data_IF_814479528206
#
_entry.id   IF_814479528206
#
_cell.length_a   1.000
_cell.length_b   1.000
_cell.length_c   1.000
_cell.angle_alpha   90.00
_cell.angle_beta   90.00
_cell.angle_gamma   90.00
#
_symmetry.space_group_name_H-M   'P 1'
#
loop_
_entity.id
_entity.type
_entity.pdbx_description
1 polymer ?
#
# COMPACT_ATOMS: atom_id res chain seq x y z
N UNK A 1 -20.88 -9.18 25.80
CA UNK A 1 -19.83 -8.68 25.98
C UNK A 1 -18.68 -9.14 25.64
N UNK A 2 -18.07 -9.77 24.54
CA UNK A 2 -16.81 -10.47 23.90
C UNK A 2 -15.84 -9.44 23.48
N UNK A 3 -14.53 -9.95 24.17
CA UNK A 3 -13.40 -8.81 23.96
C UNK A 3 -13.37 -9.04 22.25
N UNK A 4 -13.10 -8.36 21.42
CA UNK A 4 -12.60 -8.65 20.39
C UNK A 4 -11.27 -8.38 20.45
N UNK A 5 -10.34 -9.44 20.49
CA UNK A 5 -8.88 -9.78 20.63
C UNK A 5 -8.75 -8.78 18.85
N UNK A 6 -7.95 -7.54 19.96
CA UNK A 6 -6.77 -7.12 18.89
C UNK A 6 -5.80 -8.18 18.57
N UNK A 7 -6.57 -9.20 17.35
CA UNK A 7 -5.01 -9.81 16.75
C UNK A 7 -4.04 -8.50 15.69
N UNK A 8 -3.10 -8.16 16.44
CA UNK A 8 -1.91 -7.52 15.38
C UNK A 8 -2.08 -8.55 14.37
N UNK A 9 -1.83 -7.73 13.52
CA UNK A 9 -1.82 -9.04 11.90
C UNK A 9 -0.49 -9.00 11.85
N UNK A 10 -0.08 -10.39 11.85
CA UNK A 10 0.87 -10.75 12.25
C UNK A 10 1.61 -11.21 11.03
N UNK A 11 2.17 -10.73 10.55
CA UNK A 11 2.72 -9.58 8.88
C UNK A 11 3.49 -10.81 8.47
N UNK A 12 4.17 -11.56 9.53
CA UNK A 12 5.42 -12.15 9.45
C UNK A 12 5.06 -13.62 8.80
N UNK A 13 3.68 -14.22 9.10
CA UNK A 13 3.12 -15.24 9.02
C UNK A 13 2.55 -14.96 7.37
N UNK A 14 1.68 -14.09 7.19
CA UNK A 14 1.48 -13.37 5.81
C UNK A 14 2.29 -13.46 4.79
N UNK A 15 3.65 -12.93 5.31
CA UNK A 15 4.28 -13.09 4.55
C UNK A 15 5.11 -14.54 3.67
N UNK A 16 4.65 -15.60 4.34
CA UNK A 16 5.07 -16.74 4.20
C UNK A 16 4.02 -17.22 3.09
N UNK A 17 3.19 -17.26 2.97
CA UNK A 17 1.98 -17.79 2.21
C UNK A 17 2.33 -16.92 0.35
N UNK A 18 3.02 -16.12 0.12
CA UNK A 18 2.78 -15.96 -1.57
C UNK A 18 3.62 -14.85 -0.98
N UNK A 19 5.41 -15.04 -1.86
CA UNK A 19 5.82 -14.56 -2.09
C UNK A 19 6.08 -13.31 -3.14
N UNK A 20 5.73 -13.93 -4.27
CA UNK A 20 5.18 -12.49 -5.30
C UNK A 20 3.92 -11.51 -5.11
N UNK A 21 3.07 -11.95 -3.59
CA UNK A 21 2.50 -11.12 -3.30
C UNK A 21 3.07 -10.02 -2.32
N UNK A 22 3.98 -10.64 -1.67
CA UNK A 22 4.81 -9.77 -0.34
C UNK A 22 5.80 -9.24 -1.45
N UNK A 23 5.84 -9.12 -2.77
CA UNK A 23 6.47 -8.08 -3.44
C UNK A 23 5.77 -7.04 -3.80
N UNK A 24 4.13 -7.55 -3.89
CA UNK A 24 3.70 -6.38 -4.40
C UNK A 24 2.78 -5.78 -3.42
N UNK A 25 2.62 -6.31 -2.14
CA UNK A 25 2.22 -5.90 -1.16
C UNK A 25 3.46 -4.75 0.08
N UNK A 26 4.61 -5.05 -0.44
CA UNK A 26 5.74 -4.02 -0.21
C UNK A 26 5.78 -3.41 -1.30
N UNK A 27 5.57 -3.62 -2.59
CA UNK A 27 5.45 -2.51 -3.92
C UNK A 27 4.67 -1.85 -3.38
N UNK A 28 3.22 -1.59 -3.01
CA UNK A 28 2.20 -1.10 -2.75
C UNK A 28 2.53 -0.64 -1.76
N UNK A 29 2.35 -1.14 -0.52
CA UNK A 29 2.83 -0.24 0.60
C UNK A 29 3.92 1.19 0.56
N UNK A 30 4.73 0.48 -0.72
CA UNK A 30 5.92 1.68 -0.91
C UNK A 30 5.63 2.32 -2.59
N UNK A 31 4.50 1.93 -3.04
CA UNK A 31 4.17 3.34 -4.22
C UNK A 31 2.69 2.84 -4.63
N UNK A 32 1.60 2.22 -3.43
CA UNK A 32 0.36 2.29 -4.06
C UNK A 32 -0.80 3.38 -3.94
N UNK A 33 0.30 4.12 -2.11
CA UNK A 33 -0.67 4.97 -1.67
C UNK A 33 0.15 6.05 -1.01
N UNK A 34 0.85 6.36 -1.07
CA UNK A 34 2.24 7.32 -0.37
C UNK A 34 3.36 7.38 -1.74
N UNK A 35 2.79 8.04 -3.16
CA UNK A 35 3.90 8.62 -3.90
C UNK A 35 5.29 8.41 -3.61
N UNK A 36 6.21 7.38 -4.81
CA UNK A 36 7.33 6.77 -5.10
C UNK A 36 8.54 6.84 -5.93
N UNK A 37 8.99 7.97 -5.77
CA UNK A 37 10.70 8.36 -6.99
C UNK A 37 11.91 8.82 -6.16
N UNK A 38 12.59 8.61 -6.68
CA UNK A 38 14.06 8.01 -5.83
C UNK A 38 15.40 9.43 -6.30
N UNK A 39 16.60 9.66 -5.14
CA UNK A 39 17.13 10.83 -4.34
C UNK A 39 18.59 10.81 -4.70
N UNK A 40 19.26 12.35 -4.32
CA UNK A 40 20.48 12.61 -3.63
C UNK A 40 20.15 14.05 -3.07
N UNK A 41 20.42 14.46 -2.28
CA UNK A 41 21.25 15.74 -1.41
C UNK A 41 20.60 17.06 -1.39
N UNK A 42 19.60 17.69 -0.74
CA UNK A 42 18.55 18.57 -0.96
C UNK A 42 17.41 17.79 -1.38
N UNK A 43 17.51 16.55 -0.62
CA UNK A 43 16.06 15.56 -0.72
C UNK A 43 15.03 15.88 -0.72
N UNK A 44 14.32 15.94 -1.37
CA UNK A 44 12.75 15.89 -1.55
C UNK A 44 11.33 15.02 -1.36
N UNK A 45 10.49 15.25 -1.29
CA UNK A 45 10.00 14.03 -1.23
C UNK A 45 9.84 12.81 -2.64
N UNK A 46 9.89 13.85 -3.47
CA UNK A 46 10.74 13.05 -4.93
C UNK A 46 11.73 11.83 -4.81
N UNK A 47 12.47 12.19 -3.91
CA UNK A 47 13.31 11.82 -3.64
C UNK A 47 13.71 10.24 -3.13
N UNK A 48 12.91 10.13 -1.52
CA UNK A 48 13.29 8.79 -0.92
C UNK A 48 12.19 7.55 -1.10
N UNK A 49 11.71 7.80 -2.13
CA UNK A 49 10.22 6.92 -2.04
C UNK A 49 10.28 6.20 -2.95
N UNK A 50 10.46 6.27 -4.38
CA UNK A 50 10.66 5.26 -5.25
C UNK A 50 12.26 5.07 -5.33
N UNK A 51 12.91 4.92 -4.12
CA UNK A 51 14.13 3.98 -3.74
C UNK A 51 13.80 2.71 -4.16
N UNK A 52 14.16 2.09 -4.88
CA UNK A 52 13.73 0.56 -4.65
C UNK A 52 14.84 -0.39 -3.82
N UNK A 53 15.40 0.38 -3.17
CA UNK A 53 16.09 -0.37 -1.99
C UNK A 53 15.38 -1.57 -1.13
N UNK A 54 14.09 -1.25 -1.20
CA UNK A 54 13.30 -2.19 -0.12
C UNK A 54 13.10 -3.43 -1.43
N UNK A 55 12.59 -3.25 -2.55
CA UNK A 55 12.27 -4.65 -3.34
C UNK A 55 13.82 -5.04 -3.58
N UNK A 56 15.06 -4.53 -4.03
CA UNK A 56 16.25 -4.99 -3.72
C UNK A 56 16.50 -5.40 -2.90
N UNK A 57 16.12 -5.27 -2.11
CA UNK A 57 16.66 -6.11 -0.12
C UNK A 57 15.92 -7.50 -0.08
N UNK A 58 14.38 -7.35 -0.56
CA UNK A 58 13.60 -8.80 -0.38
C UNK A 58 14.54 -9.54 -1.76
N UNK A 59 14.74 -9.16 -2.94
CA UNK A 59 15.40 -10.21 -3.93
C UNK A 59 17.14 -10.26 -3.25
N UNK A 60 17.65 -9.56 -2.66
CA UNK A 60 18.88 -9.86 -1.42
C UNK A 60 18.91 -11.07 -0.45
N UNK A 61 17.64 -11.39 -0.13
CA UNK A 61 17.26 -12.46 0.72
C UNK A 61 17.50 -13.77 0.08
N UNK A 62 16.52 -13.64 -0.90
CA UNK A 62 16.22 -14.57 -1.38
C UNK A 62 17.43 -15.66 -2.56
N UNK A 63 18.45 -14.56 -2.78
CA UNK A 63 19.90 -14.96 -3.71
C UNK A 63 21.04 -14.94 -3.12
N UNK A 64 20.78 -14.24 -1.81
CA UNK A 64 21.74 -14.01 -1.04
C UNK A 64 22.23 -15.12 0.39
N UNK A 65 20.95 -15.22 0.94
CA UNK A 65 20.76 -16.48 2.38
C UNK A 65 20.84 -17.77 2.21
N UNK A 66 22.23 -18.21 2.47
CA UNK A 66 22.59 -20.02 2.03
C UNK A 66 23.34 -20.62 2.94
N UNK A 67 22.91 -19.85 4.28
CA UNK A 67 23.83 -20.32 5.89
C UNK A 67 23.08 -19.21 6.89
N UNK A 68 23.29 -20.00 8.25
CA UNK A 68 23.64 -18.85 9.15
C UNK A 68 24.28 -17.63 8.90
N UNK A 69 25.58 -17.84 8.17
CA UNK A 69 26.77 -16.36 8.01
C UNK A 69 26.18 -15.52 7.14
N UNK A 70 25.71 -16.47 6.17
CA UNK A 70 25.19 -15.17 4.85
C UNK A 70 23.86 -14.75 5.38
N UNK A 71 22.67 -15.42 6.37
CA UNK A 71 21.62 -14.56 6.81
C UNK A 71 22.61 -12.89 7.85
N UNK A 72 23.44 -13.45 9.02
CA UNK A 72 23.38 -12.48 9.79
C UNK A 72 24.40 -11.02 8.72
N UNK A 73 24.77 -11.71 7.71
CA UNK A 73 25.51 -10.50 6.72
C UNK A 73 24.45 -10.03 6.49
N UNK A 74 23.48 -10.58 5.63
CA UNK A 74 22.43 -9.54 5.07
C UNK A 74 21.70 -8.86 6.23
N UNK A 75 20.87 -10.21 7.13
CA UNK A 75 20.11 -8.87 8.23
C UNK A 75 21.11 -7.27 9.06
N UNK A 76 22.28 -7.34 8.65
CA UNK A 76 23.68 -6.32 8.77
C UNK A 76 23.21 -5.50 7.88
N UNK A 77 23.07 -5.52 6.64
CA UNK A 77 23.34 -5.13 5.20
C UNK A 77 22.01 -4.28 5.17
N UNK A 78 20.21 -5.15 5.83
CA UNK A 78 19.43 -4.57 5.48
C UNK A 78 18.83 -3.21 6.44
N UNK A 79 19.37 -3.73 7.66
CA UNK A 79 19.46 -2.58 8.86
C UNK A 79 20.29 -1.41 8.90
N UNK A 80 21.52 -1.35 7.98
CA UNK A 80 22.11 0.16 7.50
C UNK A 80 21.30 0.59 6.33
N UNK A 81 20.75 -0.08 5.69
CA UNK A 81 19.55 0.42 4.76
C UNK A 81 18.74 1.41 5.44
N UNK A 82 18.10 0.45 6.49
CA UNK A 82 17.16 1.29 7.07
C UNK A 82 17.25 2.38 7.73
N UNK A 83 18.59 2.21 8.46
CA UNK A 83 19.40 3.45 8.85
C UNK A 83 19.30 4.59 7.80
N UNK A 84 19.76 4.70 6.48
CA UNK A 84 19.61 5.26 5.37
C UNK A 84 18.46 6.02 4.68
N UNK A 85 17.60 5.08 4.74
CA UNK A 85 16.07 4.85 4.55
C UNK A 85 15.28 6.26 5.54
N UNK A 86 15.75 6.07 7.17
CA UNK A 86 14.74 6.57 7.93
C UNK A 86 15.26 7.76 8.43
N UNK A 87 16.78 8.43 7.62
CA UNK A 87 17.63 9.41 7.69
C UNK A 87 17.38 10.12 6.21
N UNK A 88 17.31 9.69 4.62
CA UNK A 88 16.28 10.38 3.60
C UNK A 88 14.88 10.42 3.67
N UNK A 89 13.90 9.81 4.42
CA UNK A 89 12.68 9.99 4.71
C UNK A 89 12.45 11.58 5.58
N UNK A 90 13.35 11.43 6.79
CA UNK A 90 13.51 12.90 7.78
C UNK A 90 13.90 14.08 6.91
N UNK A 91 14.51 14.09 6.32
CA UNK A 91 15.74 15.00 5.30
C UNK A 91 14.29 15.62 3.96
N UNK A 92 13.73 14.49 3.65
CA UNK A 92 12.71 14.96 2.68
C UNK A 92 11.23 15.55 3.76
N UNK A 93 10.99 14.90 4.74
CA UNK A 93 9.69 15.78 5.50
C UNK A 93 9.91 17.08 5.88
N UNK A 94 11.60 17.50 6.22
CA UNK A 94 11.96 18.72 6.94
C UNK A 94 11.66 19.60 5.57
N UNK A 95 12.09 19.23 4.21
CA UNK A 95 12.39 20.16 2.84
C UNK A 95 10.84 20.60 3.24
N UNK A 96 9.89 20.07 3.06
CA UNK A 96 8.07 20.78 2.87
C UNK A 96 7.76 19.90 2.18
N UNK A 97 6.70 20.27 1.92
CA UNK A 97 5.72 19.70 0.64
C UNK A 97 6.28 19.84 -0.67
N UNK A 98 5.72 18.85 -1.68
CA UNK A 98 6.39 18.61 -2.92
C UNK A 98 5.80 19.82 -3.68
N UNK A 99 6.35 20.39 -4.47
CA UNK A 99 5.89 21.01 -5.85
C UNK A 99 4.82 20.38 -6.74
N UNK A 100 3.90 21.23 -7.17
CA UNK A 100 3.25 20.33 -8.58
C UNK A 100 4.18 20.06 -9.51
N UNK A 101 5.26 19.91 -9.81
CA UNK A 101 6.09 19.01 -10.68
C UNK A 101 6.52 18.39 -10.16
N UNK A 102 6.68 18.41 -8.76
CA UNK A 102 6.93 16.96 -8.15
C UNK A 102 6.61 15.58 -7.79
N UNK A 103 4.77 16.37 -7.49
CA UNK A 103 3.86 15.45 -7.69
C UNK A 103 3.91 15.01 -9.01
N UNK A 104 3.78 15.38 -10.27
CA UNK A 104 4.08 14.89 -11.65
C UNK A 104 5.00 14.14 -11.53
N UNK A 105 6.14 14.43 -11.25
CA UNK A 105 7.33 13.11 -11.39
C UNK A 105 7.11 11.99 -10.64
N UNK A 106 6.43 12.14 -8.89
CA UNK A 106 5.91 11.52 -8.19
C UNK A 106 4.99 10.46 -8.99
N UNK A 107 3.84 10.76 -9.71
CA UNK A 107 2.61 10.10 -10.49
C UNK A 107 3.30 9.48 -11.62
N UNK A 108 3.97 9.45 -12.46
CA UNK A 108 4.47 9.25 -13.32
C UNK A 108 5.90 7.82 -13.13
N UNK A 109 6.41 7.79 -11.68
CA UNK A 109 6.65 6.73 -11.05
C UNK A 109 5.66 5.56 -10.50
N UNK A 110 4.77 6.19 -9.97
CA UNK A 110 3.82 5.40 -9.27
C UNK A 110 3.25 4.33 -10.76
N UNK A 111 2.98 5.17 -12.61
CA UNK A 111 2.28 4.69 -13.62
C UNK A 111 3.35 3.95 -14.12
N UNK A 112 4.84 3.96 -13.58
CA UNK A 112 6.06 3.00 -14.38
C UNK A 112 5.74 2.05 -13.55
N UNK A 113 5.56 1.69 -12.05
CA UNK A 113 5.81 0.59 -11.31
C UNK A 113 4.56 -0.03 -11.75
N UNK A 114 3.33 0.67 -11.50
CA UNK A 114 1.86 0.03 -11.60
C UNK A 114 2.10 -0.95 -13.48
N UNK A 115 2.69 -0.46 -14.37
CA UNK A 115 2.96 -0.68 -15.77
C UNK A 115 3.65 -1.97 -15.49
N UNK A 116 4.76 -1.80 -14.51
CA UNK A 116 5.85 -2.87 -14.74
C UNK A 116 4.60 -4.19 -13.92
N UNK A 117 3.86 -3.73 -13.19
CA UNK A 117 3.40 -5.04 -12.36
C UNK A 117 2.45 -5.46 -13.39
N UNK A 118 1.69 -4.86 -14.38
CA UNK A 118 0.61 -5.30 -15.25
C UNK A 118 1.34 -6.29 -16.30
N UNK A 119 2.50 -5.90 -16.42
CA UNK A 119 3.99 -6.55 -17.36
C UNK A 119 3.78 -8.33 -16.62
N UNK A 120 4.36 -7.79 -15.48
CA UNK A 120 4.63 -9.39 -14.26
C UNK A 120 3.29 -10.18 -14.46
N UNK A 121 2.33 -10.03 -14.29
CA UNK A 121 1.42 -10.87 -14.47
C UNK A 121 1.05 -11.59 -15.47
N UNK A 122 1.38 -10.86 -16.55
CA UNK A 122 1.16 -11.89 -18.12
C UNK A 122 2.64 -12.74 -18.18
N UNK A 123 3.57 -12.72 -17.49
CA UNK A 123 4.70 -13.95 -17.62
C UNK A 123 4.03 -15.05 -16.71
N UNK A 124 4.50 -15.84 -17.43
CA UNK A 124 3.85 -17.64 -17.39
C UNK A 124 5.01 -17.93 -16.27
N UNK A 125 6.05 -17.45 -15.86
CA UNK A 125 6.95 -17.86 -14.64
C UNK A 125 6.92 -16.65 -14.19
N UNK A 126 6.75 -17.01 -12.68
CA UNK A 126 6.86 -16.37 -11.17
C UNK A 126 8.10 -16.40 -10.88
N UNK A 127 8.75 -14.99 -10.83
CA UNK A 127 10.00 -15.39 -10.34
C UNK A 127 10.02 -16.06 -8.73
N UNK A 128 10.28 -16.82 -8.42
CA UNK A 128 10.24 -17.79 -7.30
C UNK A 128 11.11 -17.08 -6.18
N UNK A 129 10.83 -16.19 -5.82
CA UNK A 129 11.23 -15.40 -4.43
C UNK A 129 10.92 -16.01 -3.23
N UNK A 130 12.51 -16.65 -2.55
CA UNK A 130 12.88 -17.42 -1.36
C UNK A 130 12.71 -16.50 -0.55
N UNK A 131 11.59 -16.77 0.73
CA UNK A 131 11.52 -15.85 1.78
C UNK A 131 11.88 -16.40 2.47
N UNK A 132 11.89 -15.81 4.22
CA UNK A 132 12.72 -16.44 5.38
C UNK A 132 11.87 -17.45 6.00
N UNK A 133 10.78 -17.24 6.00
CA UNK A 133 10.07 -18.40 6.41
C UNK A 133 10.35 -19.85 5.36
N UNK A 134 10.48 -19.87 4.33
CA UNK A 134 10.92 -21.13 3.18
C UNK A 134 12.30 -21.53 3.71
N UNK A 135 12.87 -20.45 4.56
CA UNK A 135 14.68 -20.71 4.43
C UNK A 135 14.25 -21.37 5.78
N UNK A 136 13.51 -20.87 6.85
CA UNK A 136 13.72 -21.48 8.04
C UNK A 136 12.89 -22.97 8.24
N UNK A 137 11.89 -23.31 7.36
CA UNK A 137 11.06 -24.35 7.01
C UNK A 137 11.83 -25.31 6.18
N UNK A 138 12.91 -24.84 5.68
CA UNK A 138 13.79 -25.89 4.66
C UNK A 138 15.25 -26.23 5.84
N UNK A 139 15.29 -25.69 7.25
CA UNK A 139 16.46 -25.32 8.21
C UNK A 139 17.60 -24.83 7.37
N UNK A 140 17.89 -23.83 6.87
CA UNK A 140 18.83 -23.16 5.98
C UNK A 140 19.10 -22.41 7.07
N UNK A 141 18.20 -21.95 7.62
CA UNK A 141 18.49 -20.43 8.66
C UNK A 141 17.33 -21.00 9.92
N UNK A 142 18.12 -20.33 11.26
CA UNK A 142 17.16 -20.91 12.85
C UNK A 142 15.71 -19.58 12.70
N UNK A 143 14.54 -20.05 13.53
CA UNK A 143 13.66 -19.17 13.91
C UNK A 143 14.07 -17.71 14.17
N UNK A 144 15.43 -17.50 15.16
CA UNK A 144 15.86 -16.53 15.77
C UNK A 144 16.36 -15.67 14.34
N UNK A 145 17.37 -16.44 12.99
CA UNK A 145 17.45 -15.54 12.28
C UNK A 145 16.68 -15.35 11.26
N UNK A 146 15.52 -15.97 11.13
CA UNK A 146 14.53 -15.56 10.19
C UNK A 146 13.54 -14.35 11.22
N UNK A 147 13.18 -14.20 12.44
CA UNK A 147 12.97 -13.05 12.79
C UNK A 147 14.13 -11.90 13.30
N UNK A 148 15.34 -12.18 13.37
CA UNK A 148 16.43 -10.68 13.24
C UNK A 148 15.96 -10.54 11.78
N UNK A 149 16.26 -11.40 10.43
CA UNK A 149 15.34 -10.66 9.18
C UNK A 149 13.83 -10.10 8.73
N UNK A 150 13.16 -10.43 9.25
CA UNK A 150 11.81 -9.69 9.61
C UNK A 150 12.00 -8.70 10.05
N UNK A 151 12.59 -8.73 11.21
CA UNK A 151 12.80 -7.47 12.03
C UNK A 151 13.86 -6.12 11.22
N UNK A 152 14.73 -6.55 10.54
CA UNK A 152 15.30 -5.57 9.43
C UNK A 152 14.47 -5.45 8.44
N UNK A 153 13.60 -6.24 7.87
CA UNK A 153 12.92 -5.64 6.64
C UNK A 153 11.44 -4.79 7.47
N UNK A 154 10.82 -5.13 8.58
CA UNK A 154 9.88 -4.46 9.38
C UNK A 154 10.65 -2.91 9.52
N UNK A 155 12.18 -2.48 10.16
CA UNK A 155 12.43 -1.21 10.31
C UNK A 155 12.55 -0.79 8.89
N UNK A 156 13.03 -1.53 7.42
CA UNK A 156 12.57 -0.53 6.25
C UNK A 156 11.59 -0.38 6.07
N UNK A 157 10.54 -0.95 5.48
CA UNK A 157 9.02 -0.57 5.71
C UNK A 157 8.98 0.69 6.29
N UNK A 158 9.29 0.42 7.44
CA UNK A 158 8.34 1.49 9.07
C UNK A 158 9.15 2.90 8.90
N UNK A 159 9.90 2.52 7.80
CA UNK A 159 11.16 3.97 7.68
C UNK A 159 10.74 5.03 8.18
N UNK A 160 9.73 6.01 6.94
CA UNK A 160 8.91 6.92 7.01
C UNK A 160 8.42 7.19 8.23
N UNK A 161 7.77 6.31 9.07
CA UNK A 161 7.09 6.01 10.35
C UNK A 161 7.71 6.67 11.41
N UNK A 162 9.26 6.12 11.63
CA UNK A 162 10.46 6.22 12.33
C UNK A 162 10.84 7.56 12.25
N UNK A 163 10.63 8.10 10.96
CA UNK A 163 11.40 9.57 10.56
C UNK A 163 10.81 10.69 11.14
N UNK A 164 9.41 10.10 10.57
CA UNK A 164 8.35 11.32 10.90
C UNK A 164 7.81 11.60 12.67
N UNK A 165 8.33 10.11 12.91
CA UNK A 165 7.84 10.13 14.82
C UNK A 165 9.21 11.28 15.70
N UNK A 166 10.30 10.89 14.78
CA UNK A 166 11.37 11.55 15.35
C UNK A 166 11.35 13.31 14.94
N UNK A 167 10.22 13.60 14.43
CA UNK A 167 10.29 15.31 14.51
C UNK A 167 9.33 15.87 14.84
N UNK A 168 9.06 15.35 16.40
CA UNK A 168 7.77 16.31 17.09
C UNK A 168 8.56 17.49 17.36
N UNK A 169 9.70 17.78 17.86
CA UNK A 169 10.04 19.54 18.21
C UNK A 169 9.92 20.34 17.24
N UNK A 170 9.95 19.77 15.78
CA UNK A 170 9.72 20.43 14.15
C UNK A 170 8.30 20.78 14.42
N UNK A 171 7.66 19.56 14.73
CA UNK A 171 5.92 19.49 14.29
C UNK A 171 5.69 20.57 15.53
N UNK A 172 6.08 20.38 16.33
CA UNK A 172 5.22 21.82 17.66
C UNK A 172 5.72 23.13 17.19
N UNK A 173 6.25 23.34 15.88
CA UNK A 173 6.40 25.07 15.30
C UNK A 173 5.28 24.80 14.40
N UNK A 174 4.67 24.05 14.36
CA UNK A 174 3.22 24.21 12.61
C UNK A 174 2.70 25.09 13.68
N UNK A 175 2.36 26.33 12.67
CA UNK A 175 1.06 26.99 12.79
C UNK A 175 -0.50 26.59 12.18
N UNK A 176 -1.06 26.05 13.47
CA UNK A 176 -2.40 25.73 13.26
C UNK A 176 -3.65 26.64 13.14
N UNK A 177 -4.85 26.83 12.53
CA UNK A 177 -4.88 25.53 11.64
C UNK A 177 -4.44 25.38 10.49
N UNK A 178 -4.46 24.59 9.96
CA UNK A 178 -4.12 24.61 8.41
C UNK A 178 -4.91 25.33 7.39
N UNK A 179 -4.04 26.04 6.64
CA UNK A 179 -4.59 26.60 5.44
C UNK A 179 -5.72 26.12 4.21
N UNK A 180 -6.95 26.50 4.19
CA UNK A 180 -8.16 26.24 3.78
C UNK A 180 -8.08 26.24 1.79
N UNK A 181 -8.55 25.57 1.25
CA UNK A 181 -8.64 26.25 0.42
C UNK A 181 -9.90 27.47 -0.01
N UNK A 182 -10.17 28.14 -1.11
CA UNK A 182 -11.13 28.73 -1.32
C UNK A 182 -12.59 28.16 -1.86
N UNK A 183 -12.18 27.26 -2.58
CA UNK A 183 -13.51 25.78 -2.82
C UNK A 183 -13.97 25.30 -2.02
N UNK A 184 -13.33 25.42 -0.27
CA UNK A 184 -14.41 24.96 1.01
C UNK A 184 -14.09 23.93 1.55
N UNK A 185 -12.58 22.82 0.84
CA UNK A 185 -12.08 21.99 1.28
C UNK A 185 -10.89 22.61 1.96
N UNK A 186 -11.09 21.92 3.47
CA UNK A 186 -9.17 21.79 4.15
C UNK A 186 -8.73 20.82 4.51
N UNK A 187 -7.17 20.55 4.61
CA UNK A 187 -6.34 20.11 5.33
C UNK A 187 -7.05 18.70 5.95
N UNK A 188 -7.57 19.31 7.42
CA UNK A 188 -8.71 18.32 8.29
C UNK A 188 -9.65 17.46 7.49
N UNK A 189 -10.54 18.39 6.63
CA UNK A 189 -11.65 17.71 5.94
C UNK A 189 -10.94 16.31 5.54
N UNK A 190 -9.87 16.36 4.25
CA UNK A 190 -9.36 15.50 3.46
C UNK A 190 -8.72 14.85 4.48
N UNK A 191 -8.13 14.56 5.87
CA UNK A 191 -7.43 14.21 6.39
C UNK A 191 -8.56 13.64 7.41
N UNK A 192 -9.44 13.86 7.83
CA UNK A 192 -10.74 13.07 8.30
C UNK A 192 -11.52 12.22 7.71
N UNK A 193 -11.45 12.39 6.21
CA UNK A 193 -12.31 11.72 4.49
C UNK A 193 -11.17 10.62 4.43
N UNK A 194 -10.02 10.50 4.15
CA UNK A 194 -9.07 9.50 4.07
C UNK A 194 -8.75 8.50 5.02
N UNK A 195 -9.06 9.30 6.79
CA UNK A 195 -8.37 8.19 7.75
C UNK A 195 -10.08 7.60 7.88
N UNK A 196 -11.34 7.87 7.50
CA UNK A 196 -12.76 7.38 8.04
C UNK A 196 -12.18 6.31 7.77
N UNK A 197 -12.46 5.32 8.94
CA UNK A 197 -12.25 3.28 8.90
C UNK A 197 -13.23 2.62 7.38
N UNK A 198 -14.45 3.49 7.50
CA UNK A 198 -15.73 3.16 5.99
C UNK A 198 -14.87 3.34 4.95
N UNK A 199 -14.16 4.32 4.93
CA UNK A 199 -12.99 4.00 3.38
C UNK A 199 -12.45 3.12 2.97
N UNK A 200 -11.97 2.41 3.61
CA UNK A 200 -10.90 1.14 3.76
C UNK A 200 -11.74 0.39 3.00
N UNK A 201 -11.12 -0.66 1.60
CA UNK A 201 -11.50 -1.31 1.11
C UNK A 201 -11.40 -3.25 1.72
N UNK A 202 -10.62 -3.33 2.33
CA UNK A 202 -10.90 -4.48 3.43
C UNK A 202 -12.24 -4.18 4.05
N UNK A 203 -11.98 -3.42 5.32
CA UNK A 203 -13.73 -2.62 6.23
C UNK A 203 -15.10 -2.84 4.91
N UNK A 204 -14.82 -2.47 4.31
CA UNK A 204 -16.02 -2.65 3.14
C UNK A 204 -16.44 -3.92 3.16
N UNK A 205 -15.23 -4.53 2.37
CA UNK A 205 -15.37 -6.43 2.44
C UNK A 205 -16.06 -6.90 3.41
N UNK A 206 -14.92 -6.77 4.81
CA UNK A 206 -15.74 -7.16 6.16
C UNK A 206 -17.37 -7.09 6.74
N UNK A 207 -17.47 -5.60 6.03
CA UNK A 207 -18.89 -5.14 7.01
C UNK A 207 -20.08 -5.39 5.29
N UNK A 208 -19.78 -5.86 3.56
CA UNK A 208 -20.27 -6.00 3.24
C UNK A 208 -21.57 -7.40 3.20
N UNK A 209 -22.59 -6.95 3.28
CA UNK A 209 -23.13 -8.37 3.53
C UNK A 209 -23.25 -9.49 2.25
N UNK A 210 -23.18 -9.36 1.25
CA UNK A 210 -22.87 -10.13 -0.29
C UNK A 210 -21.50 -10.69 0.01
N UNK A 211 -20.57 -10.12 0.56
CA UNK A 211 -18.73 -10.20 0.29
C UNK A 211 -18.47 -11.08 1.84
N UNK A 212 -19.18 -10.76 3.05
CA UNK A 212 -18.36 -11.23 4.20
C UNK A 212 -19.09 -13.23 4.51
N UNK A 213 -19.58 -13.58 3.68
CA UNK A 213 -20.27 -14.79 3.93
C UNK A 213 -21.72 -14.72 4.62
N UNK A 214 -22.14 -13.56 5.40
CA UNK A 214 -22.92 -13.39 6.35
C UNK A 214 -24.45 -13.30 5.31
N UNK A 215 -24.95 -13.37 4.27
CA UNK A 215 -25.77 -13.34 3.32
C UNK A 215 -26.08 -15.19 3.07
N UNK A 216 -25.16 -15.94 2.70
CA UNK A 216 -24.73 -17.38 2.90
C UNK A 216 -25.54 -17.99 4.11
N UNK A 217 -25.07 -17.60 4.94
CA UNK A 217 -24.76 -17.90 6.44
C UNK A 217 -26.60 -18.00 6.62
N UNK A 218 -27.13 -16.60 6.35
CA UNK A 218 -28.64 -16.09 6.48
C UNK A 218 -29.68 -17.34 6.10
N UNK A 219 -28.82 -17.48 4.41
CA UNK A 219 -29.91 -18.16 3.09
C UNK A 219 -29.91 -19.75 3.71
N UNK A 220 -28.70 -20.28 3.94
CA UNK A 220 -28.84 -21.73 4.66
C UNK A 220 -29.45 -22.23 5.99
N UNK A 221 -29.58 -20.77 7.33
CA UNK A 221 -30.37 -21.49 8.00
C UNK A 221 -32.08 -20.56 8.08
N UNK A 222 -31.95 -20.58 6.32
CA UNK A 222 -34.05 -19.82 6.20
C UNK A 222 -34.78 -20.64 4.98
N UNK A 223 -33.36 -21.39 4.21
CA UNK A 223 -34.21 -22.32 3.04
C UNK A 223 -34.31 -23.21 3.02
N UNK A 224 -34.70 -24.39 2.45
CA UNK A 224 -34.93 -25.92 2.07
C UNK A 224 -33.40 -25.68 1.17
N UNK A 225 -33.50 -27.01 1.21
CA UNK A 225 -32.24 -27.38 0.44
C UNK A 225 -32.13 -27.08 -1.57
N UNK A 226 -33.13 -27.31 -1.81
CA UNK A 226 -33.76 -27.47 -3.09
C UNK A 226 -33.57 -25.68 -3.53
N UNK A 227 -33.71 -24.85 -2.71
CA UNK A 227 -34.02 -23.28 -2.68
C UNK A 227 -31.94 -23.19 -2.93
N UNK A 228 -31.95 -23.94 -1.68
CA UNK A 228 -29.88 -23.50 -1.30
C UNK A 228 -29.18 -24.16 -2.86
N UNK A 229 -30.08 -25.01 -3.33
CA UNK A 229 -29.25 -25.96 -4.20
C UNK A 229 -29.07 -25.11 -6.14
N UNK A 230 -30.18 -23.99 -5.79
CA UNK A 230 -30.54 -22.91 -6.86
C UNK A 230 -29.76 -21.43 -6.62
N UNK A 231 -29.03 -21.25 -5.45
CA UNK A 231 -28.43 -20.11 -4.90
C UNK A 231 -26.64 -20.64 -4.89
N UNK A 232 -26.45 -21.85 -4.93
CA UNK A 232 -25.55 -22.21 -5.04
C UNK A 232 -24.06 -21.90 -5.99
N UNK A 233 -24.26 -21.24 -7.42
CA UNK A 233 -23.68 -20.32 -8.15
C UNK A 233 -23.86 -19.29 -8.27
N UNK A 234 -25.41 -18.92 -7.62
CA UNK A 234 -25.63 -17.32 -8.08
C UNK A 234 -24.90 -16.40 -6.81
N UNK A 235 -24.99 -16.66 -5.05
CA UNK A 235 -24.62 -16.49 -4.81
C UNK A 235 -22.67 -15.70 -4.50
N UNK A 236 -22.51 -16.58 -4.81
CA UNK A 236 -20.80 -16.79 -5.29
C UNK A 236 -20.22 -16.20 -6.38
N UNK A 237 -21.11 -15.97 -7.39
CA UNK A 237 -21.12 -15.20 -8.28
C UNK A 237 -21.21 -13.31 -8.24
N UNK A 238 -22.80 -13.15 -7.52
CA UNK A 238 -22.65 -11.96 -6.99
C UNK A 238 -21.80 -11.11 -6.13
N UNK A 239 -21.41 -12.00 -5.15
CA UNK A 239 -20.34 -11.81 -4.23
C UNK A 239 -18.88 -11.38 -4.74
N UNK A 240 -18.49 -12.26 -5.90
CA UNK A 240 -17.40 -11.77 -6.80
C UNK A 240 -17.51 -10.46 -7.23
N UNK A 241 -18.74 -10.58 -8.55
CA UNK A 241 -19.31 -9.19 -9.13
C UNK A 241 -19.12 -7.95 -8.10
N UNK A 242 -19.40 -7.92 -6.59
CA UNK A 242 -19.51 -7.24 -5.78
C UNK A 242 -17.86 -6.64 -4.94
N UNK A 243 -17.24 -7.85 -5.04
CA UNK A 243 -15.65 -7.67 -4.48
C UNK A 243 -15.03 -6.39 -5.90
N UNK A 244 -15.18 -6.86 -6.73
CA UNK A 244 -14.56 -6.13 -8.25
C UNK A 244 -15.34 -4.85 -8.03
N UNK A 245 -16.23 -4.66 -7.85
CA UNK A 245 -16.96 -3.33 -7.85
C UNK A 245 -16.25 -2.53 -6.80
N UNK A 246 -16.33 -3.13 -5.64
CA UNK A 246 -15.26 -2.40 -4.31
C UNK A 246 -14.16 -1.85 -4.69
N UNK A 247 -13.53 -2.98 -5.16
CA UNK A 247 -11.76 -2.51 -5.61
C UNK A 247 -12.07 -1.37 -6.69
N UNK A 248 -12.85 -1.03 -7.91
CA UNK A 248 -13.20 0.10 -8.43
C UNK A 248 -13.27 1.31 -7.97
N UNK A 249 -14.49 1.22 -7.14
CA UNK A 249 -14.65 2.52 -6.38
C UNK A 249 -13.54 2.79 -5.21
N UNK A 250 -12.56 1.66 -4.97
CA UNK A 250 -11.65 2.19 -4.36
C UNK A 250 -10.46 2.76 -5.16
N UNK A 251 -10.44 2.42 -6.69
CA UNK A 251 -9.19 3.09 -7.44
C UNK A 251 -9.85 4.65 -7.70
N UNK A 252 -11.35 4.77 -8.01
CA UNK A 252 -11.44 5.91 -8.41
C UNK A 252 -11.57 6.85 -6.92
N UNK A 253 -11.47 6.01 -5.92
CA UNK A 253 -11.41 7.05 -4.19
C UNK A 253 -9.59 7.20 -4.73
N UNK A 254 -8.82 7.31 -5.30
CA UNK A 254 -7.41 7.41 -5.35
C UNK A 254 -7.18 8.33 -6.34
N UNK A 255 -8.07 8.38 -7.60
CA UNK A 255 -8.57 9.75 -8.15
C UNK A 255 -9.07 11.13 -7.25
N UNK A 256 -9.71 10.96 -6.90
CA UNK A 256 -10.85 11.82 -5.92
C UNK A 256 -9.57 12.31 -5.11
N UNK A 257 -9.07 11.73 -4.25
CA UNK A 257 -8.12 12.60 -3.50
C UNK A 257 -6.92 12.91 -3.57
N UNK A 258 -6.46 12.83 -4.94
CA UNK A 258 -5.54 13.32 -5.55
C UNK A 258 -6.08 14.81 -6.39
N UNK A 259 -7.58 14.67 -6.96
CA UNK A 259 -7.99 15.91 -7.15
C UNK A 259 -8.31 16.72 -5.76
N UNK A 260 -8.83 16.41 -4.98
CA UNK A 260 -9.37 17.20 -3.30
C UNK A 260 -7.64 17.54 -3.45
N UNK A 261 -6.75 17.04 -2.83
CA UNK A 261 -5.17 17.63 -2.56
C UNK A 261 -4.68 17.95 -3.37
N UNK A 262 -4.85 18.62 -4.65
CA UNK A 262 -4.46 19.29 -5.92
C UNK A 262 -4.85 20.73 -5.73
N UNK A 263 -6.02 21.23 -4.96
CA UNK A 263 -6.86 21.89 -4.73
C UNK A 263 -6.39 22.89 -3.14
N UNK A 264 -5.09 22.16 -2.85
CA UNK A 264 -4.92 22.74 -1.31
C UNK A 264 -3.72 23.75 -1.59
N UNK A 265 -4.21 24.87 -0.65
CA UNK A 265 -3.09 25.80 -0.72
C UNK A 265 -1.67 25.15 0.18
N UNK A 266 -0.81 25.31 -0.76
CA UNK A 266 1.11 25.43 0.01
C UNK A 266 1.02 25.38 1.68
N UNK A 267 1.16 23.95 2.52
CA UNK A 267 2.13 23.75 3.52
C UNK A 267 3.15 24.82 4.05
N UNK A 268 3.79 25.10 5.04
CA UNK A 268 5.15 25.01 5.56
C UNK A 268 5.94 23.96 5.67
N UNK A 269 6.79 23.72 6.07
CA UNK A 269 7.34 22.26 6.64
C UNK A 269 7.01 21.90 7.43
N UNK A 270 6.86 22.25 8.64
CA UNK A 270 6.62 22.53 10.08
C UNK A 270 4.66 21.66 9.99
N UNK A 271 3.89 22.58 9.16
CA UNK A 271 2.60 22.19 8.17
C UNK A 271 2.54 20.81 7.99
N UNK A 272 3.67 20.74 7.16
CA UNK A 272 3.72 19.34 6.12
C UNK A 272 4.17 18.03 7.17
N UNK A 273 5.28 17.84 8.00
CA UNK A 273 4.90 16.96 8.96
C UNK A 273 4.49 16.96 9.52
N UNK A 274 3.72 17.64 10.48
CA UNK A 274 2.56 17.43 11.27
C UNK A 274 1.42 16.67 10.16
N UNK A 275 1.15 17.11 8.83
CA UNK A 275 -0.22 16.66 7.95
C UNK A 275 0.35 15.37 7.97
N UNK A 276 1.67 14.89 7.49
CA UNK A 276 2.44 13.63 7.30
C UNK A 276 2.19 12.58 8.33
N UNK A 277 2.51 13.23 9.82
CA UNK A 277 2.43 12.62 10.92
C UNK A 277 1.16 11.96 11.23
N UNK A 278 0.19 12.47 10.54
CA UNK A 278 -1.45 11.44 10.53
C UNK A 278 -1.73 11.13 9.24
N UNK A 279 -0.94 10.81 8.29
CA UNK A 279 -1.40 9.85 7.20
C UNK A 279 -0.27 8.55 7.77
N UNK A 280 0.75 8.89 8.09
CA UNK A 280 1.59 7.90 8.74
C UNK A 280 1.26 7.16 10.32
N UNK A 281 0.00 7.45 10.59
CA UNK A 281 0.01 6.75 11.66
C UNK A 281 -0.58 5.08 11.83
N UNK A 282 -0.02 4.51 12.53
CA UNK A 282 -0.16 3.29 12.71
C UNK A 282 -1.34 1.80 12.31
N UNK A 283 -2.57 2.57 12.69
CA UNK A 283 -3.34 2.40 12.20
C UNK A 283 -4.10 2.57 10.38
N UNK A 284 -3.66 3.75 10.13
CA UNK A 284 -3.41 4.37 8.63
C UNK A 284 -2.59 3.40 7.98
N UNK A 285 -1.61 2.88 8.00
CA UNK A 285 -0.88 2.45 7.50
C UNK A 285 -0.94 0.47 7.44
N UNK A 286 -1.27 0.11 8.19
CA UNK A 286 -2.04 -1.00 8.72
C UNK A 286 -2.94 -0.95 7.97
N UNK A 287 -3.62 -0.33 7.86
CA UNK A 287 -5.14 -0.26 6.81
C UNK A 287 -5.05 -0.31 5.35
N UNK A 288 -4.39 0.77 5.10
CA UNK A 288 -4.10 0.85 3.63
C UNK A 288 -2.93 -0.41 3.26
N UNK A 289 -2.50 -1.37 3.84
CA UNK A 289 -1.56 -2.71 3.67
C UNK A 289 -2.54 -3.14 3.62
N UNK A 290 -3.93 -3.64 4.57
CA UNK A 290 -4.87 -4.40 4.44
C UNK A 290 -5.49 -4.36 3.18
N UNK A 291 -6.03 -3.17 2.17
CA UNK A 291 -6.52 -3.11 1.33
C UNK A 291 -6.01 -3.57 0.17
N UNK A 292 -4.87 -2.97 -0.18
CA UNK A 292 -3.46 -3.42 -0.86
C UNK A 292 -3.72 -5.22 -1.09
N UNK A 293 -2.89 -5.47 -0.28
CA UNK A 293 -3.07 -7.08 0.19
C UNK A 293 -4.40 -7.83 -0.73
N UNK A 294 -5.25 -6.91 -0.25
CA UNK A 294 -6.84 -7.59 -0.33
C UNK A 294 -7.00 -7.32 -2.33
N UNK A 295 -6.73 -6.24 -2.83
CA UNK A 295 -6.59 -6.13 -4.26
C UNK A 295 -5.84 -7.14 -5.15
N UNK A 296 -4.53 -7.20 -4.09
CA UNK A 296 -3.60 -8.17 -4.75
C UNK A 296 -3.95 -9.70 -4.64
N UNK A 297 -4.80 -9.85 -3.56
CA UNK A 297 -5.32 -11.67 -3.57
C UNK A 297 -6.59 -11.68 -4.78
N UNK A 298 -7.35 -10.86 -4.98
CA UNK A 298 -8.40 -10.77 -5.47
C UNK A 298 -8.24 -10.84 -6.68
N UNK A 299 -7.29 -10.33 -7.56
CA UNK A 299 -6.63 -9.97 -8.83
C UNK A 299 -5.38 -10.65 -8.99
N UNK A 300 -4.70 -10.85 -8.32
CA UNK A 300 -3.28 -11.91 -8.83
C UNK A 300 -3.08 -13.00 -8.49
N UNK A 301 -3.89 -13.90 -7.38
CA UNK A 301 -3.98 -15.02 -7.80
C UNK A 301 -5.21 -16.11 -8.98
N UNK A 302 -4.43 -15.83 -9.90
CA UNK A 302 -5.02 -17.07 -10.92
C UNK A 302 -4.97 -18.13 -10.50
N UNK A 303 -5.94 -18.57 -9.64
CA UNK A 303 -6.20 -20.06 -9.21
C UNK A 303 -6.06 -20.69 -11.07
N UNK A 304 -6.23 -22.04 -10.85
CA UNK A 304 -5.63 -23.20 -11.72
C UNK A 304 -7.43 -22.80 -12.37
N UNK A 305 -8.49 -22.82 -11.65
CA UNK A 305 -9.63 -22.63 -12.52
C UNK A 305 -10.06 -20.97 -12.99
N UNK A 306 -9.24 -20.04 -13.05
CA UNK A 306 -9.76 -18.90 -12.75
C UNK A 306 -8.84 -17.92 -14.50
N UNK A 307 -8.34 -18.80 -15.04
CA UNK A 307 -7.31 -18.27 -16.19
C UNK A 307 -8.32 -17.32 -17.59
N UNK A 308 -9.24 -17.24 -17.19
CA UNK A 308 -10.53 -16.60 -18.33
C UNK A 308 -11.35 -15.91 -17.50
N UNK A 309 -11.58 -15.45 -15.95
CA UNK A 309 -12.62 -14.44 -15.57
C UNK A 309 -12.38 -12.96 -16.30
N UNK A 310 -13.13 -12.59 -17.14
CA UNK A 310 -13.25 -11.41 -17.96
C UNK A 310 -13.46 -10.25 -16.90
N UNK A 311 -14.46 -10.59 -16.10
CA UNK A 311 -14.38 -9.23 -15.10
C UNK A 311 -13.10 -8.99 -14.23
N UNK A 312 -12.93 -9.91 -13.71
CA UNK A 312 -11.19 -10.05 -13.09
C UNK A 312 -10.03 -9.12 -13.76
N UNK A 313 -10.16 -9.39 -14.92
CA UNK A 313 -9.05 -8.94 -16.17
C UNK A 313 -9.38 -7.38 -16.24
N UNK A 314 -11.15 -7.14 -16.04
CA UNK A 314 -11.20 -5.76 -16.66
C UNK A 314 -10.67 -4.98 -15.19
N UNK A 315 -11.24 -5.73 -14.36
CA UNK A 315 -10.99 -4.69 -12.98
C UNK A 315 -9.75 -4.54 -12.66
N UNK A 316 -8.38 -5.62 -12.90
CA UNK A 316 -7.05 -5.30 -12.75
C UNK A 316 -6.55 -4.31 -13.57
N UNK A 317 -7.52 -4.01 -15.06
CA UNK A 317 -7.21 -2.81 -15.67
C UNK A 317 -7.19 -1.24 -15.21
N UNK A 318 -8.52 -1.88 -15.09
CA UNK A 318 -9.09 -0.43 -14.00
C UNK A 318 -8.44 -0.02 -12.86
N UNK A 319 -8.13 -0.95 -11.94
CA UNK A 319 -7.16 -0.55 -10.99
C UNK A 319 -5.89 -0.32 -11.51
N UNK A 320 -5.22 -0.81 -12.41
CA UNK A 320 -4.34 0.06 -12.79
C UNK A 320 -4.06 1.17 -13.61
N UNK A 321 -4.87 1.35 -14.29
CA UNK A 321 -5.46 2.96 -14.60
C UNK A 321 -6.02 4.05 -13.64
N UNK A 322 -5.74 3.88 -12.26
CA UNK A 322 -6.14 4.52 -11.47
C UNK A 322 -4.14 5.45 -10.95
N UNK A 323 -3.07 4.86 -11.23
CA UNK A 323 -1.80 6.03 -11.22
C UNK A 323 -1.80 6.93 -12.32
N UNK A 324 -2.60 6.43 -13.84
CA UNK A 324 -2.68 7.19 -14.99
C UNK A 324 -3.98 8.67 -14.98
N UNK A 325 -4.45 8.00 -14.29
CA UNK A 325 -5.48 9.10 -13.93
C UNK A 325 -5.08 10.07 -12.98
N UNK A 326 -4.23 9.74 -11.83
CA UNK A 326 -4.13 10.73 -10.80
C UNK A 326 -2.59 11.18 -11.22
N UNK A 327 -1.77 10.65 -12.10
CA UNK A 327 -1.05 11.77 -12.87
C UNK A 327 -1.41 12.61 -13.69
N UNK A 328 -2.61 12.31 -14.36
CA UNK A 328 -3.01 13.37 -14.91
C UNK A 328 -4.10 14.54 -14.62
N UNK A 329 -4.19 14.22 -13.32
CA UNK A 329 -4.23 15.19 -12.37
C UNK A 329 -3.68 16.19 -12.13
N UNK A 330 -2.43 15.37 -11.63
CA UNK A 330 -1.41 16.51 -11.88
C UNK A 330 -0.52 17.16 -12.95
N UNK A 331 -0.43 16.67 -13.98
CA UNK A 331 -0.37 17.35 -15.37
C UNK A 331 -1.51 18.23 -15.15
N UNK A 332 -2.70 18.49 -15.01
CA UNK A 332 -3.62 19.63 -15.76
C UNK A 332 -2.78 20.66 -14.38
N UNK A 333 -3.02 20.50 -13.41
CA UNK A 333 -2.47 21.38 -12.41
C UNK A 333 -1.30 22.41 -12.72
N UNK A 334 -0.37 21.06 -12.97
CA UNK A 334 0.58 21.94 -13.29
C UNK A 334 0.69 23.00 -14.92
N UNK A 335 -0.16 22.27 -16.09
CA UNK A 335 -0.45 23.25 -17.45
C UNK A 335 -0.95 24.42 -16.30
N UNK A 336 -2.45 24.42 -15.89
CA UNK A 336 -2.59 25.71 -15.11
C UNK A 336 -1.83 26.77 -14.49
N UNK A 337 -0.96 26.36 -13.91
CA UNK A 337 -0.01 27.07 -13.09
C UNK A 337 1.22 27.51 -14.18
N UNK A 338 1.55 26.91 -14.78
CA UNK A 338 2.21 27.20 -16.33
C UNK A 338 1.55 28.48 -17.61
N UNK A 339 0.01 28.46 -16.92
CA UNK A 339 -0.66 29.26 -18.03
C UNK A 339 -0.99 28.71 -19.26
N UNK A 340 -0.79 27.57 -19.19
CA UNK A 340 -1.47 26.58 -20.32
C UNK A 340 -2.40 25.79 -20.03
#
# INVERSE_FOLDING_TARGET
>A
MGNAATEEIDFSRTVANHPFMVKLFCMALLAGFLCCGSARSGVRMVDVVGDETFTRALETIGSQVKDSSSCKKVVKELNREADRMEKAWREAFMSGPPTTQEWCRVADVDVQLFRKMAESRKREKKEEIVSLSELEDDGVITHEEAEEGFSALRRMMWASKTAIDSLDDFIAQAELPLPSSPEGDSYEKLLAWKLNPESSLSYKIDHDPLVNGSLEETLQRCWSGEVLGLLTDTVPRISRERRFLLIRCYADRQVEMAERFSRLPALTPEQWCWFQKREHDREALERSAADLLTIALLLWNKGEREESDPLMEETFRYWVSASERVAEVWRKKLRKEEGR
#
